data_IF_508456641902
#
_entry.id   IF_508456641902
#
_cell.length_a   1.000
_cell.length_b   1.000
_cell.length_c   1.000
_cell.angle_alpha   90.00
_cell.angle_beta   90.00
_cell.angle_gamma   90.00
#
_symmetry.space_group_name_H-M   'P 1'
#
loop_
_entity.id
_entity.type
_entity.pdbx_description
1 polymer ?
#
# COMPACT_ATOMS: atom_id res chain seq x y z
N UNK A 1 3.35 -15.46 29.90
CA UNK A 1 4.26 -15.94 28.57
C UNK A 1 4.13 -14.54 28.11
N UNK A 2 5.28 -13.44 27.97
CA UNK A 2 5.13 -12.55 26.89
C UNK A 2 5.38 -13.06 25.50
N UNK A 3 4.59 -13.09 24.38
CA UNK A 3 4.76 -13.03 23.49
C UNK A 3 5.00 -11.86 23.16
N UNK A 4 5.71 -11.14 22.30
CA UNK A 4 5.90 -9.90 22.39
C UNK A 4 4.87 -9.45 21.31
N UNK A 5 4.23 -8.56 21.69
CA UNK A 5 2.74 -8.13 20.15
C UNK A 5 3.43 -7.77 18.57
N UNK A 6 4.54 -7.44 18.97
CA UNK A 6 5.50 -6.87 17.17
C UNK A 6 5.93 -8.42 16.42
N UNK A 7 5.83 -9.65 17.57
CA UNK A 7 6.26 -10.65 16.29
C UNK A 7 5.60 -11.24 15.40
N UNK A 8 4.37 -10.77 16.11
CA UNK A 8 2.75 -11.30 15.44
C UNK A 8 2.86 -10.50 13.66
N UNK A 9 3.01 -8.96 14.06
CA UNK A 9 3.12 -8.19 13.09
C UNK A 9 3.83 -8.08 11.78
N UNK A 10 5.65 -9.02 12.43
CA UNK A 10 6.64 -8.84 11.47
C UNK A 10 6.22 -10.26 10.43
N UNK A 11 5.62 -11.17 11.22
CA UNK A 11 5.30 -12.49 10.11
C UNK A 11 4.39 -11.68 9.25
N UNK A 12 2.97 -10.98 9.68
CA UNK A 12 2.15 -10.56 8.65
C UNK A 12 2.66 -9.79 7.46
N UNK A 13 3.83 -8.94 7.94
CA UNK A 13 4.61 -7.98 7.20
C UNK A 13 5.12 -8.86 6.03
N UNK A 14 6.03 -9.76 6.36
CA UNK A 14 7.00 -10.48 5.39
C UNK A 14 6.06 -11.52 4.90
N UNK A 15 5.15 -11.68 5.07
CA UNK A 15 3.85 -12.93 4.23
C UNK A 15 2.85 -12.04 3.29
N UNK A 16 2.73 -10.97 3.71
CA UNK A 16 1.86 -9.80 2.93
C UNK A 16 2.03 -9.67 1.01
N UNK A 17 0.83 -10.35 0.43
CA UNK A 17 1.52 -9.81 -1.07
C UNK A 17 1.37 -8.80 -2.03
N UNK A 18 1.74 -8.11 -1.34
CA UNK A 18 1.54 -6.39 -1.94
C UNK A 18 2.18 -6.21 -3.53
N UNK A 19 3.39 -6.76 -3.14
CA UNK A 19 4.16 -6.94 -4.17
C UNK A 19 3.36 -7.43 -5.53
N UNK A 20 2.27 -8.01 -5.75
CA UNK A 20 1.86 -8.24 -6.76
C UNK A 20 1.25 -7.36 -7.23
N UNK A 21 0.96 -5.62 -7.39
CA UNK A 21 0.41 -4.25 -7.63
C UNK A 21 1.60 -3.71 -6.95
N UNK A 22 2.37 -3.65 -6.27
CA UNK A 22 3.18 -2.14 -5.91
C UNK A 22 4.70 -3.22 -6.14
N UNK A 23 5.42 -1.99 -6.50
CA UNK A 23 6.71 -2.16 -6.83
C UNK A 23 7.24 -1.53 -5.49
N UNK A 24 9.08 -2.06 -5.62
CA UNK A 24 9.99 -1.46 -4.74
C UNK A 24 10.66 -0.29 -5.14
N UNK A 25 9.66 0.70 -4.52
CA UNK A 25 9.97 2.11 -4.94
C UNK A 25 11.79 2.46 -4.77
N UNK A 26 12.22 3.21 -4.82
CA UNK A 26 13.48 3.40 -4.50
C UNK A 26 13.55 4.55 -3.10
N UNK A 27 14.97 4.53 -2.50
CA UNK A 27 14.67 5.59 -1.25
C UNK A 27 16.07 6.44 -2.00
N UNK A 28 15.69 7.65 -2.05
CA UNK A 28 16.49 8.89 -2.70
C UNK A 28 17.06 10.09 -1.36
N UNK A 29 18.29 10.39 -1.68
CA UNK A 29 18.44 10.98 -0.72
C UNK A 29 17.95 12.92 -1.27
N UNK A 30 17.49 13.26 -0.80
CA UNK A 30 16.94 14.87 -0.54
C UNK A 30 17.85 15.77 -0.16
N UNK A 31 18.88 16.04 -1.68
CA UNK A 31 19.79 16.57 -1.04
C UNK A 31 19.76 18.04 -0.46
N UNK A 32 18.77 19.10 -1.16
CA UNK A 32 18.09 20.37 -0.79
C UNK A 32 18.21 20.66 0.66
N UNK A 33 16.77 20.06 0.70
CA UNK A 33 16.31 19.59 1.74
C UNK A 33 17.21 19.12 2.83
N UNK A 34 18.15 18.26 3.08
CA UNK A 34 19.36 17.92 3.82
C UNK A 34 20.40 18.94 4.29
N UNK A 35 20.47 19.64 3.35
CA UNK A 35 21.21 21.01 3.76
C UNK A 35 20.62 21.80 4.48
N UNK A 36 19.53 22.34 4.45
CA UNK A 36 18.07 22.84 4.67
C UNK A 36 18.23 22.72 6.66
N UNK A 37 17.70 21.36 6.82
CA UNK A 37 17.79 20.76 7.67
C UNK A 37 18.84 20.06 8.70
N UNK A 38 19.87 20.37 8.15
CA UNK A 38 21.55 20.01 8.38
C UNK A 38 21.16 18.63 9.33
N UNK A 39 20.73 17.83 8.17
CA UNK A 39 20.50 16.07 8.26
C UNK A 39 20.90 15.32 6.78
N UNK A 40 20.27 14.33 7.65
CA UNK A 40 20.36 13.19 6.36
C UNK A 40 19.27 12.34 5.98
N UNK A 41 18.37 13.80 5.16
CA UNK A 41 16.82 13.43 4.61
C UNK A 41 16.94 12.64 3.63
N UNK A 42 15.95 11.21 3.65
CA UNK A 42 15.51 10.72 2.82
C UNK A 42 14.44 10.63 2.31
N UNK A 43 13.98 9.98 1.15
CA UNK A 43 12.79 10.36 0.67
C UNK A 43 12.26 8.66 -0.16
N UNK A 44 10.91 8.18 0.40
CA UNK A 44 10.74 6.89 -0.11
C UNK A 44 9.92 7.03 -1.05
N UNK A 45 10.47 6.58 -2.47
CA UNK A 45 9.99 7.38 -3.46
C UNK A 45 8.23 6.23 -3.86
N UNK A 46 7.24 6.32 -3.49
CA UNK A 46 6.23 6.66 -3.30
C UNK A 46 5.55 6.79 -4.53
N UNK A 47 5.68 8.34 -4.68
CA UNK A 47 5.12 8.93 -6.01
C UNK A 47 5.53 7.74 -7.29
N UNK A 48 6.25 6.79 -7.14
CA UNK A 48 6.54 5.94 -8.04
C UNK A 48 6.18 4.40 -8.23
N UNK A 49 5.21 5.02 -7.49
CA UNK A 49 3.82 3.64 -6.99
C UNK A 49 3.00 3.69 -8.82
N UNK A 50 2.44 2.35 -9.31
CA UNK A 50 1.39 2.42 -10.64
C UNK A 50 0.42 3.21 -10.28
N UNK A 51 0.12 3.87 -8.96
CA UNK A 51 -0.83 4.95 -8.98
C UNK A 51 -0.35 6.02 -7.82
N UNK A 52 0.58 6.33 -7.96
CA UNK A 52 1.69 7.59 -7.81
C UNK A 52 1.53 7.79 -6.65
N UNK A 53 0.94 6.62 -5.71
CA UNK A 53 0.80 6.89 -4.29
C UNK A 53 1.08 5.67 -3.06
N UNK A 54 1.52 5.46 -2.07
CA UNK A 54 1.78 4.65 -0.95
C UNK A 54 0.25 3.75 -1.12
N UNK A 55 -0.90 4.12 -1.25
CA UNK A 55 -2.07 4.10 -0.62
C UNK A 55 -2.38 2.31 -1.20
N UNK A 56 -1.41 2.44 -2.55
CA UNK A 56 -2.06 0.86 -3.40
C UNK A 56 -1.08 -0.79 -2.51
N UNK A 57 -0.25 0.00 -1.55
CA UNK A 57 -0.21 -1.19 -0.72
C UNK A 57 -1.17 -1.56 0.40
N UNK A 58 -1.71 -0.57 1.04
CA UNK A 58 -2.87 -0.92 2.09
C UNK A 58 -4.26 -1.46 1.52
N UNK A 59 -4.53 -0.56 0.20
CA UNK A 59 -5.60 -1.21 -0.31
C UNK A 59 -5.96 -2.58 -0.95
N UNK A 60 -4.75 -2.65 -1.51
CA UNK A 60 -4.55 -4.48 -2.16
C UNK A 60 -4.22 -5.25 -0.96
N UNK A 61 -3.36 -4.89 0.08
CA UNK A 61 -3.29 -6.04 1.22
C UNK A 61 -4.90 -5.74 2.12
N UNK A 62 -5.31 -5.17 2.30
CA UNK A 62 -6.77 -5.56 3.10
C UNK A 62 -7.64 -6.52 1.45
N UNK A 63 -7.53 -6.01 0.75
CA UNK A 63 -8.80 -6.33 -0.70
C UNK A 63 -8.34 -7.79 -0.55
N UNK A 64 -6.65 -8.39 -0.77
CA UNK A 64 -6.50 -9.22 -0.89
C UNK A 64 -7.12 -10.85 0.11
N UNK A 65 -7.06 -10.30 1.31
CA UNK A 65 -7.64 -10.76 2.40
C UNK A 65 -8.64 -11.35 2.22
N UNK A 66 -9.56 -10.43 1.88
CA UNK A 66 -11.40 -10.59 1.62
C UNK A 66 -11.65 -11.95 1.43
N UNK A 67 -12.68 -13.21 1.89
CA UNK A 67 -12.68 -13.53 1.44
C UNK A 67 -13.72 -13.32 0.06
N UNK A 68 -13.48 -14.98 -0.91
CA UNK A 68 -14.32 -14.85 -2.42
C UNK A 68 -15.47 -14.47 -2.10
N UNK A 69 -16.06 -14.69 -0.97
CA UNK A 69 -17.92 -14.13 -1.29
C UNK A 69 -17.78 -12.59 -0.87
N UNK A 70 -17.05 -12.15 -0.54
CA UNK A 70 -17.06 -10.59 0.06
C UNK A 70 -16.46 -9.91 -1.45
N UNK A 71 -15.52 -10.64 -1.83
CA UNK A 71 -14.98 -10.23 -3.28
C UNK A 71 -15.91 -9.93 -4.58
N UNK A 72 -16.86 -10.92 -4.51
CA UNK A 72 -18.25 -11.08 -5.39
C UNK A 72 -18.97 -10.06 -5.23
N UNK A 73 -19.06 -9.48 -3.73
CA UNK A 73 -20.34 -8.54 -3.94
C UNK A 73 -19.42 -7.08 -4.03
N UNK A 74 -18.26 -7.46 -4.01
CA UNK A 74 -17.90 -6.03 -4.41
C UNK A 74 -17.15 -5.42 -3.14
N UNK A 75 -16.38 -4.30 -3.96
CA UNK A 75 -15.86 -3.09 -2.29
C UNK A 75 -16.21 -1.75 -3.22
N UNK A 76 -16.25 -0.62 -1.73
CA UNK A 76 -16.85 0.25 -2.08
C UNK A 76 -15.83 0.92 -1.34
N UNK A 77 -15.76 2.31 -1.09
CA UNK A 77 -14.58 3.30 -0.89
C UNK A 77 -15.25 4.82 -0.90
N UNK A 78 -14.83 5.41 0.10
CA UNK A 78 -15.23 6.85 -0.10
C UNK A 78 -14.00 7.64 -0.08
N UNK A 79 -13.82 7.78 -0.89
CA UNK A 79 -12.51 8.62 -1.64
C UNK A 79 -12.41 9.67 -3.10
N UNK A 80 -11.82 10.34 -3.17
CA UNK A 80 -11.67 11.58 -4.27
C UNK A 80 -10.35 10.93 -4.87
N UNK A 81 -9.27 10.56 -4.53
CA UNK A 81 -8.42 10.94 -4.45
C UNK A 81 -7.60 9.24 -4.28
N UNK A 82 -6.46 9.21 -4.13
CA UNK A 82 -5.04 8.61 -3.87
C UNK A 82 -5.76 7.10 -3.29
N UNK A 83 -6.79 7.04 -2.03
CA UNK A 83 -6.90 5.89 -1.72
C UNK A 83 -8.35 5.23 -2.75
N UNK A 84 -8.99 6.02 -3.30
CA UNK A 84 -9.79 5.70 -4.56
C UNK A 84 -8.83 4.66 -5.92
N UNK A 85 -8.02 5.43 -5.84
CA UNK A 85 -7.27 4.82 -6.68
C UNK A 85 -6.19 3.25 -6.76
N UNK A 86 -5.95 3.40 -5.48
CA UNK A 86 -5.28 1.72 -4.88
C UNK A 86 -6.51 1.37 -5.01
N UNK A 87 -7.50 1.67 -4.69
CA UNK A 87 -8.92 0.43 -4.19
C UNK A 87 -9.10 -0.06 -6.12
N UNK A 88 -9.08 1.00 -7.05
CA UNK A 88 -9.58 0.73 -7.84
C UNK A 88 -8.34 -0.22 -8.79
N UNK A 89 -7.20 0.09 -8.78
CA UNK A 89 -6.22 -1.00 -9.32
C UNK A 89 -6.35 -2.26 -8.29
N UNK A 90 -6.28 -2.13 -7.14
CA UNK A 90 -6.41 -3.51 -6.40
C UNK A 90 -7.58 -4.30 -6.82
N UNK A 91 -9.02 -3.88 -7.16
CA UNK A 91 -10.05 -4.78 -7.83
C UNK A 91 -9.99 -4.90 -8.99
N UNK A 92 -8.97 -4.39 -9.63
CA UNK A 92 -8.93 -4.95 -11.36
C UNK A 92 -7.78 -5.84 -10.85
N UNK A 93 -6.72 -5.98 -10.26
CA UNK A 93 -6.27 -6.91 -10.07
C UNK A 93 -7.08 -8.22 -9.49
N UNK A 94 -7.90 -8.00 -8.66
CA UNK A 94 -8.66 -8.87 -7.86
C UNK A 94 -9.34 -9.71 -8.15
N UNK A 95 -10.49 -8.91 -10.01
CA UNK A 95 -11.33 -9.36 -10.81
C UNK A 95 -12.84 -8.76 -9.93
N UNK A 96 -12.55 -7.75 -8.94
CA UNK A 96 -13.78 -7.69 -8.46
C UNK A 96 -13.93 -6.23 -8.82
N UNK A 97 -15.75 -5.73 -8.57
CA UNK A 97 -16.14 -4.56 -8.68
C UNK A 97 -15.91 -3.80 -7.45
N UNK A 98 -15.53 -2.62 -8.04
CA UNK A 98 -15.08 -1.47 -7.02
C UNK A 98 -16.08 0.23 -7.39
N UNK A 99 -16.86 0.24 -7.19
CA UNK A 99 -17.99 1.28 -7.43
C UNK A 99 -17.51 2.39 -6.63
N UNK A 100 -16.77 3.77 -6.90
CA UNK A 100 -15.73 4.87 -6.75
C UNK A 100 -16.81 6.35 -6.62
#
# INVERSE_FOLDING_TARGET
MNTKPYAHYLTRILTASVYDVAVETPLDTARSLSQRAGNHVLLKREDLQPVFSFKIRGAYNKMAKLPQEALEKGVIAASAGNHAQGVALSARKLGCRAPL
#
